data_IF_982192588915
#
_entry.id   IF_982192588915
#
_cell.length_a   1.000
_cell.length_b   1.000
_cell.length_c   1.000
_cell.angle_alpha   90.00
_cell.angle_beta   90.00
_cell.angle_gamma   90.00
#
_symmetry.space_group_name_H-M   'P 1'
#
loop_
_entity.id
_entity.type
_entity.pdbx_description
1 polymer ?
#
# COMPACT_ATOMS: atom_id res chain seq x y z
N UNK A 1 -10.74 -15.64 -10.17
CA UNK A 1 -9.69 -15.22 -10.53
C UNK A 1 -8.87 -14.91 -8.39
N UNK A 2 -8.33 -15.37 -7.69
CA UNK A 2 -7.39 -15.29 -6.44
C UNK A 2 -6.11 -14.32 -6.63
N UNK A 3 -5.92 -13.64 -6.07
CA UNK A 3 -4.50 -12.71 -6.00
C UNK A 3 -4.37 -12.17 -4.79
N UNK A 4 -2.73 -12.91 -4.05
CA UNK A 4 -2.62 -13.22 -3.04
C UNK A 4 -1.46 -11.83 -3.27
N UNK A 5 -1.30 -10.94 -2.70
CA UNK A 5 -0.44 -9.65 -1.87
C UNK A 5 0.13 -9.57 -0.71
N UNK A 6 1.70 -10.21 -0.89
CA UNK A 6 2.25 -10.25 0.43
C UNK A 6 3.34 -8.87 0.19
N UNK A 7 2.88 -8.14 1.66
CA UNK A 7 3.71 -6.91 1.52
C UNK A 7 4.80 -7.38 2.85
N UNK A 8 5.92 -7.46 2.46
CA UNK A 8 7.36 -7.90 3.90
C UNK A 8 8.27 -6.75 4.20
N UNK A 9 8.81 -6.72 4.95
CA UNK A 9 9.96 -6.09 5.31
C UNK A 9 11.15 -6.87 5.59
N UNK A 10 12.27 -6.39 5.87
CA UNK A 10 13.27 -7.29 6.38
C UNK A 10 13.45 -7.61 7.87
N UNK A 11 13.71 -8.60 8.96
CA UNK A 11 13.12 -8.97 9.71
C UNK A 11 13.34 -8.05 10.83
N UNK A 12 14.35 -6.97 10.82
CA UNK A 12 14.75 -6.09 11.06
C UNK A 12 13.79 -4.93 12.00
N UNK A 13 12.90 -4.79 10.85
CA UNK A 13 11.79 -3.72 10.63
C UNK A 13 10.08 -4.27 10.95
N UNK A 14 10.47 -5.72 11.85
CA UNK A 14 8.84 -6.06 12.19
C UNK A 14 8.11 -5.22 12.43
N UNK A 15 6.66 -5.08 11.51
CA UNK A 15 5.54 -4.36 11.86
C UNK A 15 5.71 -2.62 11.15
N UNK A 16 6.37 -2.42 10.37
CA UNK A 16 6.28 -1.33 9.48
C UNK A 16 5.03 -0.74 9.58
N UNK A 17 4.39 -1.84 9.26
CA UNK A 17 2.76 -1.51 9.21
C UNK A 17 1.94 -1.76 10.16
N UNK A 18 2.29 -1.51 11.45
CA UNK A 18 2.00 -2.19 12.46
C UNK A 18 0.24 -1.41 12.89
N UNK A 19 0.02 -0.43 12.54
CA UNK A 19 -1.10 0.36 12.52
C UNK A 19 -1.60 0.70 11.50
N UNK A 20 -1.45 0.03 10.18
CA UNK A 20 -2.11 -0.33 9.08
C UNK A 20 -3.65 -0.75 9.23
N UNK A 21 -3.93 -1.12 10.24
CA UNK A 21 -4.56 -2.78 10.59
C UNK A 21 -5.87 -2.07 12.04
N UNK A 22 -5.84 -0.64 12.32
CA UNK A 22 -6.75 -0.80 13.50
C UNK A 22 -7.76 -0.50 13.12
N UNK A 23 -8.38 -0.42 11.89
CA UNK A 23 -9.35 -0.52 11.10
C UNK A 23 -9.47 -1.67 10.21
N UNK A 24 -9.12 -3.03 10.02
CA UNK A 24 -8.65 -4.02 9.59
C UNK A 24 -10.24 -4.99 9.30
N UNK A 25 -11.12 -5.08 10.27
CA UNK A 25 -12.27 -5.52 10.30
C UNK A 25 -13.26 -4.36 9.66
N UNK A 26 -12.75 -3.15 10.13
CA UNK A 26 -14.13 -2.20 9.07
C UNK A 26 -13.76 -2.24 7.60
N UNK A 27 -12.23 -2.47 7.43
CA UNK A 27 -11.68 -2.19 6.04
C UNK A 27 -12.65 -3.61 5.00
N UNK A 28 -12.04 -4.73 5.87
CA UNK A 28 -12.63 -6.25 5.46
C UNK A 28 -14.01 -5.84 5.27
N UNK A 29 -14.97 -5.31 5.99
CA UNK A 29 -16.27 -5.14 5.97
C UNK A 29 -17.06 -3.87 4.98
N UNK A 30 -16.58 -2.94 4.71
CA UNK A 30 -16.66 -2.21 3.99
C UNK A 30 -16.09 -2.74 2.74
N UNK A 31 -15.04 -3.12 2.46
CA UNK A 31 -14.96 -3.83 1.22
C UNK A 31 -15.34 -5.14 0.59
N UNK A 32 -16.05 -5.88 1.53
CA UNK A 32 -16.88 -6.61 1.44
C UNK A 32 -18.24 -6.81 0.53
N UNK A 33 -18.93 -5.44 1.50
CA UNK A 33 -20.34 -4.73 1.47
C UNK A 33 -20.00 -4.24 -0.57
N UNK A 34 -18.81 -3.94 -1.00
CA UNK A 34 -19.00 -3.66 -2.67
C UNK A 34 -18.57 -4.63 -2.95
N UNK A 35 -20.08 -4.63 -4.24
CA UNK A 35 -19.98 -5.77 -5.16
C UNK A 35 -18.73 -6.35 -5.78
N UNK A 36 -17.64 -5.87 -6.45
CA UNK A 36 -16.71 -5.70 -6.78
C UNK A 36 -15.14 -6.36 -6.30
N UNK A 37 -15.29 -5.65 -4.78
CA UNK A 37 -14.15 -6.06 -3.83
C UNK A 37 -14.36 -6.88 -2.90
N UNK A 38 -14.54 -8.14 -3.01
CA UNK A 38 -14.06 -8.88 -1.81
C UNK A 38 -12.99 -8.77 -1.42
N UNK A 39 -12.34 -7.58 -0.56
CA UNK A 39 -10.79 -7.53 0.04
C UNK A 39 -10.68 -8.36 0.79
N UNK A 40 -9.71 -8.78 1.30
CA UNK A 40 -9.10 -9.59 2.94
C UNK A 40 -7.51 -9.07 3.37
N UNK A 41 -7.52 -8.16 4.12
CA UNK A 41 -6.27 -7.73 4.64
C UNK A 41 -5.95 -8.38 6.26
N UNK A 42 -4.66 -9.08 6.66
CA UNK A 42 -4.31 -9.44 7.70
C UNK A 42 -2.92 -8.44 8.24
N UNK A 43 -2.79 -8.94 8.97
CA UNK A 43 -1.28 -8.55 9.84
C UNK A 43 -0.61 -9.61 9.96
N UNK A 44 0.90 -9.83 9.68
CA UNK A 44 1.54 -10.91 9.74
C UNK A 44 3.21 -10.33 10.52
N UNK A 45 3.46 -10.97 11.33
CA UNK A 45 4.90 -10.43 12.17
C UNK A 45 5.39 -9.53 11.62
N UNK A 46 5.96 -9.89 10.32
CA UNK A 46 6.72 -8.90 9.27
C UNK A 46 6.23 -8.10 8.01
N UNK A 47 4.64 -7.86 8.09
CA UNK A 47 3.85 -7.12 6.92
C UNK A 47 2.33 -7.51 7.02
N UNK A 48 1.92 -7.90 5.53
CA UNK A 48 0.78 -7.99 5.38
C UNK A 48 0.62 -8.61 4.38
N UNK A 49 -0.75 -9.37 4.18
CA UNK A 49 -1.67 -10.48 3.29
C UNK A 49 -2.69 -9.46 3.11
N UNK A 50 -2.80 -9.79 1.83
CA UNK A 50 -3.71 -8.82 1.07
C UNK A 50 -4.32 -9.68 0.05
N UNK A 51 -5.45 -10.39 -0.06
CA UNK A 51 -6.43 -10.91 -0.67
C UNK A 51 -7.56 -10.40 -1.83
N UNK A 52 -7.37 -10.41 -2.89
CA UNK A 52 -8.35 -9.67 -4.10
C UNK A 52 -9.00 -11.12 -4.52
N UNK A 53 -10.74 -10.78 -4.78
CA UNK A 53 -11.40 -11.78 -5.40
C UNK A 53 -11.16 -11.56 -6.84
N UNK A 54 -10.67 -10.46 -7.43
CA UNK A 54 -10.47 -10.19 -9.07
C UNK A 54 -9.67 -9.27 -8.98
N UNK A 55 -8.91 -9.33 -10.40
CA UNK A 55 -8.04 -8.16 -10.86
C UNK A 55 -8.65 -6.86 -10.85
N UNK A 56 -9.84 -6.68 -11.50
CA UNK A 56 -10.69 -5.10 -10.98
C UNK A 56 -9.92 -4.37 -9.14
N UNK A 57 -10.23 -5.60 -8.58
CA UNK A 57 -10.48 -5.06 -6.98
C UNK A 57 -8.87 -4.82 -6.70
N UNK A 58 -7.47 -5.17 -7.45
CA UNK A 58 -6.46 -5.32 -7.43
C UNK A 58 -5.51 -3.86 -8.20
N UNK A 59 -6.42 -3.93 -9.14
CA UNK A 59 -6.10 -2.38 -10.05
C UNK A 59 -6.69 -1.18 -9.05
N UNK A 60 -7.96 -1.00 -8.43
CA UNK A 60 -7.90 -0.01 -7.96
C UNK A 60 -8.01 0.39 -6.25
N UNK A 61 -6.79 -0.99 -5.95
CA UNK A 61 -6.71 -0.67 -4.47
C UNK A 61 -4.88 -0.46 -4.80
N UNK A 62 -4.61 -0.67 -6.28
CA UNK A 62 -2.93 0.18 -6.62
C UNK A 62 -3.30 0.96 -7.70
N UNK A 63 -3.71 1.70 -7.78
CA UNK A 63 -4.30 2.34 -9.16
C UNK A 63 -2.82 3.08 -9.45
N UNK A 64 -2.44 3.05 -10.98
CA UNK A 64 -1.60 4.11 -11.69
C UNK A 64 -2.28 5.04 -11.90
N UNK A 65 -1.51 6.49 -11.44
CA UNK A 65 -2.07 7.87 -11.16
C UNK A 65 -1.32 8.21 -12.29
N UNK A 66 -2.43 9.21 -12.73
CA UNK A 66 -1.68 11.00 -13.32
C UNK A 66 -1.35 11.89 -12.84
N UNK A 67 -0.25 11.99 -13.52
CA UNK A 67 0.41 13.43 -12.80
C UNK A 67 -0.57 14.25 -11.89
N UNK A 68 -1.56 14.98 -12.74
CA UNK A 68 -2.43 15.76 -12.83
C UNK A 68 -3.53 15.32 -11.28
N UNK A 69 -3.52 13.75 -11.28
CA UNK A 69 -4.16 12.92 -9.62
C UNK A 69 -3.46 13.35 -8.58
N UNK A 70 -1.84 12.64 -8.74
CA UNK A 70 -0.77 13.05 -8.00
C UNK A 70 -0.88 14.18 -7.29
N UNK A 71 -0.92 14.83 -8.09
CA UNK A 71 -0.43 16.36 -7.75
C UNK A 71 -2.01 16.84 -6.45
N UNK A 72 -3.02 16.75 -6.91
CA UNK A 72 -4.17 17.24 -6.37
C UNK A 72 -4.01 16.24 -4.76
N UNK A 73 -3.62 14.79 -4.82
CA UNK A 73 -3.39 13.74 -3.58
C UNK A 73 -2.45 14.58 -3.07
N UNK A 74 -1.38 14.63 -3.08
CA UNK A 74 -0.80 15.42 -2.46
C UNK A 74 -0.80 16.62 -1.72
N UNK A 75 -1.72 18.25 -2.52
CA UNK A 75 -2.10 18.77 -1.82
C UNK A 75 -2.62 18.17 -0.75
N UNK A 76 -3.35 17.23 -1.10
CA UNK A 76 -4.78 16.92 -0.10
C UNK A 76 -3.85 16.18 1.56
N UNK A 77 -2.70 16.17 1.29
CA UNK A 77 -2.06 15.30 2.22
C UNK A 77 -1.37 16.97 3.44
N UNK A 78 -1.39 17.83 3.01
CA UNK A 78 -1.44 19.21 3.61
C UNK A 78 -2.79 19.56 4.36
N UNK A 79 -3.27 19.06 4.28
CA UNK A 79 -4.43 19.75 4.92
C UNK A 79 -5.14 18.99 5.56
N UNK A 80 -4.71 17.51 6.10
CA UNK A 80 -5.48 16.53 7.06
C UNK A 80 -5.35 17.04 8.98
N UNK A 81 -6.15 17.01 9.33
CA UNK A 81 -6.21 16.79 11.07
C UNK A 81 -5.45 15.20 11.17
N UNK A 82 -5.00 15.15 13.09
CA UNK A 82 -4.33 14.34 12.68
C UNK A 82 -4.61 13.02 12.35
N UNK A 83 -3.30 12.49 12.12
CA UNK A 83 -3.33 10.86 11.21
C UNK A 83 -2.99 9.52 12.41
N UNK A 84 -3.89 8.66 11.99
CA UNK A 84 -4.33 7.06 12.81
C UNK A 84 -3.12 6.25 11.93
N UNK A 85 -2.87 6.30 11.03
CA UNK A 85 -2.07 5.15 10.47
C UNK A 85 -0.83 5.85 10.95
N UNK A 86 0.27 5.34 12.01
CA UNK A 86 1.64 5.53 12.40
C UNK A 86 2.61 4.39 11.96
N UNK A 87 3.29 4.81 11.36
CA UNK A 87 4.73 4.11 10.96
C UNK A 87 5.38 3.40 12.43
N UNK A 88 5.80 2.57 12.70
CA UNK A 88 6.14 1.75 13.73
C UNK A 88 7.14 2.67 14.41
N UNK A 89 7.14 2.85 15.78
CA UNK A 89 7.73 3.99 16.87
C UNK A 89 9.15 3.37 16.68
N UNK A 90 9.66 2.08 16.42
CA UNK A 90 10.78 1.99 16.05
C UNK A 90 12.11 2.51 15.31
N UNK A 91 10.65 3.22 14.13
CA UNK A 91 10.96 3.71 12.84
C UNK A 91 10.91 4.97 12.88
N UNK A 92 11.86 6.09 13.18
CA UNK A 92 11.96 7.58 13.01
C UNK A 92 12.72 7.97 12.30
N UNK A 93 12.76 9.04 11.66
CA UNK A 93 14.41 9.44 10.82
C UNK A 93 15.40 9.25 11.46
N UNK A 94 15.51 9.18 12.89
CA UNK A 94 16.99 9.39 13.80
C UNK A 94 17.31 7.81 13.62
N UNK A 95 16.48 6.30 13.19
CA UNK A 95 16.72 5.44 13.06
C UNK A 95 16.60 4.57 11.70
N UNK A 96 16.13 5.28 11.07
CA UNK A 96 16.08 4.79 9.42
C UNK A 96 17.49 4.61 9.02
N UNK A 97 17.58 3.40 8.24
CA UNK A 97 18.20 2.73 8.08
C UNK A 97 19.42 3.41 7.08
N UNK A 98 20.82 3.41 7.17
CA UNK A 98 21.87 4.51 6.12
C UNK A 98 21.49 3.31 4.57
N UNK A 99 21.86 2.65 4.55
CA UNK A 99 21.37 1.02 3.46
C UNK A 99 20.18 1.68 2.74
N UNK A 100 19.17 2.01 3.08
CA UNK A 100 17.41 2.45 2.94
C UNK A 100 17.30 0.85 3.30
N UNK A 101 15.47 1.29 3.18
CA UNK A 101 14.58 0.39 3.75
C UNK A 101 13.88 -0.53 2.70
N UNK A 102 14.36 -1.88 2.39
CA UNK A 102 13.64 -2.56 1.21
C UNK A 102 11.96 -3.42 1.99
N UNK A 103 11.01 -3.24 1.16
CA UNK A 103 9.92 -3.75 1.29
C UNK A 103 9.40 -4.46 -0.07
N UNK A 104 9.26 -5.57 0.73
CA UNK A 104 9.35 -7.41 -1.01
C UNK A 104 7.33 -7.04 -1.03
N UNK A 105 7.37 -6.95 -1.86
CA UNK A 105 5.97 -7.22 -2.51
C UNK A 105 5.56 -8.20 -3.82
N UNK A 106 5.23 -9.35 -3.14
CA UNK A 106 5.16 -10.81 -3.52
C UNK A 106 3.65 -11.02 -3.72
N UNK A 107 3.42 -11.53 -5.27
CA UNK A 107 2.17 -12.07 -5.40
C UNK A 107 2.13 -13.26 -5.77
N UNK A 108 0.85 -14.24 -5.47
CA UNK A 108 0.47 -15.43 -5.82
C UNK A 108 -1.03 -15.06 -6.67
N UNK A 109 -0.81 -15.50 -8.26
CA UNK A 109 -1.70 -15.42 -9.01
C UNK A 109 -1.07 -16.11 -10.21
N UNK A 110 -2.46 -17.23 -11.19
CA UNK A 110 -2.20 -17.61 -12.40
C UNK A 110 -1.41 -16.39 -13.51
N UNK A 111 -1.74 -14.99 -13.20
CA UNK A 111 -1.67 -14.17 -13.90
C UNK A 111 -0.47 -13.38 -13.47
N UNK A 112 0.64 -14.09 -12.86
CA UNK A 112 1.61 -12.75 -11.80
C UNK A 112 2.40 -11.74 -12.50
N UNK A 113 2.89 -12.39 -14.09
CA UNK A 113 4.14 -11.38 -14.75
C UNK A 113 2.96 -9.82 -14.56
N UNK A 114 1.59 -10.00 -15.40
CA UNK A 114 1.35 -8.90 -15.75
C UNK A 114 0.38 -8.02 -14.43
N UNK A 115 0.44 -8.37 -13.41
CA UNK A 115 0.75 -7.71 -11.93
C UNK A 115 1.98 -6.88 -11.19
N UNK A 116 3.05 -7.78 -11.97
CA UNK A 116 3.90 -6.98 -11.68
C UNK A 116 4.08 -6.34 -12.01
N UNK A 117 4.18 -6.43 -13.05
CA UNK A 117 3.90 -4.76 -14.42
C UNK A 117 3.47 -3.75 -13.98
N UNK A 118 2.30 -4.44 -13.11
CA UNK A 118 1.26 -3.35 -12.99
C UNK A 118 1.75 -2.37 -11.61
N UNK A 119 2.37 -3.22 -10.42
CA UNK A 119 3.06 -2.81 -9.49
C UNK A 119 3.84 -2.03 -9.41
N UNK A 120 4.60 -2.19 -10.74
CA UNK A 120 5.93 -1.18 -11.24
C UNK A 120 5.62 0.48 -11.60
N UNK A 121 4.84 -0.26 -12.66
CA UNK A 121 3.87 0.95 -13.28
C UNK A 121 3.10 2.06 -12.15
N UNK A 122 2.98 1.65 -11.11
CA UNK A 122 2.08 2.02 -9.81
C UNK A 122 3.05 2.33 -8.97
N UNK A 123 3.95 1.97 -8.76
CA UNK A 123 5.27 2.97 -7.91
C UNK A 123 6.03 4.35 -8.29
N UNK A 124 6.26 3.65 -9.64
CA UNK A 124 6.77 4.79 -10.94
C UNK A 124 5.44 5.87 -10.81
N UNK A 125 4.28 5.55 -10.84
CA UNK A 125 3.00 6.71 -10.96
C UNK A 125 3.14 7.80 -9.75
N UNK A 126 3.80 6.77 -8.74
CA UNK A 126 3.63 8.01 -7.67
C UNK A 126 4.40 9.13 -7.44
N UNK A 127 5.52 9.13 -8.17
CA UNK A 127 6.44 10.00 -8.20
C UNK A 127 7.00 10.38 -7.19
N UNK A 128 7.51 9.42 -6.10
CA UNK A 128 7.77 9.68 -4.98
C UNK A 128 9.72 9.74 -4.68
N UNK A 129 9.97 10.64 -4.42
CA UNK A 129 11.79 10.58 -4.38
C UNK A 129 12.48 9.77 -3.86
N UNK A 130 13.58 9.73 -4.41
CA UNK A 130 14.54 8.83 -3.55
C UNK A 130 13.93 7.10 -2.98
N UNK A 131 13.07 6.75 -4.36
CA UNK A 131 12.72 5.20 -4.49
C UNK A 131 13.58 4.82 -4.71
N UNK A 132 13.91 3.30 -4.93
CA UNK A 132 14.59 2.47 -6.06
C UNK A 132 13.53 1.16 -6.25
N UNK A 133 13.01 0.99 -7.47
CA UNK A 133 12.22 -0.04 -8.07
C UNK A 133 13.15 -1.64 -8.49
N UNK A 134 12.42 -2.54 -8.16
CA UNK A 134 13.84 -3.89 -8.46
C UNK A 134 12.34 -4.53 -8.87
N UNK A 135 12.47 -5.34 -10.23
CA UNK A 135 11.51 -6.63 -10.53
C UNK A 135 12.74 -8.08 -10.13
N UNK A 136 11.92 -8.78 -8.97
CA UNK A 136 13.00 -9.66 -8.54
C UNK A 136 12.59 -11.07 -9.64
N UNK A 137 11.37 -11.28 -9.99
CA UNK A 137 11.26 -12.34 -10.98
C UNK A 137 9.72 -12.20 -11.55
N UNK A 138 8.97 -12.94 -11.98
CA UNK A 138 7.47 -12.68 -12.29
C UNK A 138 6.65 -12.38 -10.95
N UNK A 139 7.19 -12.95 -10.09
CA UNK A 139 5.88 -13.03 -9.25
C UNK A 139 6.36 -11.79 -8.07
N UNK A 140 7.92 -10.71 -8.10
CA UNK A 140 7.99 -10.02 -6.96
C UNK A 140 8.78 -8.78 -7.49
N UNK A 141 8.48 -8.20 -6.81
CA UNK A 141 9.05 -6.65 -6.58
C UNK A 141 9.64 -6.18 -5.43
N UNK A 142 10.71 -5.57 -5.48
CA UNK A 142 11.31 -4.74 -4.35
C UNK A 142 11.26 -3.11 -4.66
N UNK A 143 10.70 -2.68 -3.36
CA UNK A 143 10.58 -0.95 -3.57
C UNK A 143 11.66 -0.83 -2.22
N UNK A 144 12.82 0.09 -2.47
CA UNK A 144 13.71 0.46 -1.70
C UNK A 144 13.28 1.85 -1.43
N UNK A 145 13.40 2.43 -0.27
CA UNK A 145 13.26 3.90 0.49
C UNK A 145 14.54 4.34 0.84
N UNK A 146 14.71 4.99 0.90
CA UNK A 146 16.33 5.59 0.62
C UNK A 146 16.71 6.46 1.79
N UNK A 147 15.02 7.25 2.53
CA UNK A 147 14.79 8.11 3.43
C UNK A 147 13.80 7.44 4.14
N UNK A 148 13.45 8.39 5.19
CA UNK A 148 11.86 8.32 5.78
C UNK A 148 11.19 9.01 5.24
N UNK A 149 11.39 10.03 4.71
CA UNK A 149 10.33 10.85 4.14
C UNK A 149 9.52 10.33 2.88
N UNK A 150 10.19 9.72 2.17
CA UNK A 150 9.65 8.32 1.26
C UNK A 150 8.78 7.44 1.38
N UNK A 151 8.92 6.73 2.69
CA UNK A 151 8.66 6.06 3.25
C UNK A 151 7.00 6.53 3.96
N UNK A 152 7.21 7.56 4.54
CA UNK A 152 5.71 8.87 4.96
C UNK A 152 5.21 8.85 3.55
N UNK A 153 5.50 9.26 2.52
CA UNK A 153 4.91 10.09 1.54
C UNK A 153 4.05 8.47 0.99
N UNK A 154 4.86 7.29 0.96
CA UNK A 154 4.26 6.61 0.38
C UNK A 154 2.90 5.84 1.36
N UNK A 155 3.33 5.95 2.60
CA UNK A 155 2.05 5.66 3.47
C UNK A 155 1.08 6.40 3.69
N UNK A 156 1.17 7.77 3.21
CA UNK A 156 0.27 8.91 2.97
C UNK A 156 -0.93 8.67 2.28
N UNK A 157 -0.39 8.20 1.37
CA UNK A 157 -0.34 7.69 -0.18
C UNK A 157 -1.29 6.65 -0.03
N UNK A 158 -1.31 5.91 0.72
CA UNK A 158 -2.44 4.29 0.64
C UNK A 158 -3.02 4.48 1.67
N UNK A 159 -2.98 5.77 2.83
CA UNK A 159 -3.95 5.82 3.75
C UNK A 159 -4.94 7.01 2.66
N UNK A 160 -4.66 7.72 1.55
CA UNK A 160 -5.67 8.49 1.35
C UNK A 160 -6.90 7.52 0.44
N UNK A 161 -5.72 6.63 -0.15
CA UNK A 161 -6.77 5.59 -1.04
C UNK A 161 -7.91 4.64 -0.26
N UNK A 162 -7.20 4.05 0.92
CA UNK A 162 -7.89 3.45 1.59
C UNK A 162 -9.13 4.94 2.57
N UNK A 163 -9.15 5.71 2.59
CA UNK A 163 -10.03 6.76 3.48
C UNK A 163 -11.12 7.08 2.18
N UNK A 164 -10.53 7.43 1.43
CA UNK A 164 -11.67 7.77 0.14
C UNK A 164 -12.41 6.68 -0.39
N UNK A 165 -12.18 5.47 -0.17
CA UNK A 165 -13.06 4.23 -0.22
C UNK A 165 -13.87 3.69 0.63
N UNK A 166 -13.62 4.56 2.13
CA UNK A 166 -14.39 4.02 3.49
C UNK A 166 -15.42 5.34 2.84
N UNK A 167 -14.99 6.72 2.25
CA UNK A 167 -16.10 7.75 2.85
C UNK A 167 -16.98 7.22 1.55
N UNK A 168 -16.37 6.58 0.63
CA UNK A 168 -17.41 6.40 -0.68
C UNK A 168 -18.71 5.48 -0.19
N UNK A 169 -18.14 4.39 0.33
CA UNK A 169 -19.24 3.55 0.93
C UNK A 169 -20.08 4.30 2.04
N UNK A 170 -19.48 4.69 2.91
CA UNK A 170 -20.48 5.34 3.59
C UNK A 170 -21.55 6.23 3.11
N UNK A 171 -21.24 7.02 1.60
CA UNK A 171 -22.08 7.72 0.80
C UNK A 171 -23.44 7.06 0.31
N UNK A 172 -22.96 5.27 0.09
CA UNK A 172 -23.94 4.69 -0.28
C UNK A 172 -25.09 3.96 0.14
N UNK A 173 -24.36 3.79 1.71
CA UNK A 173 -25.32 3.14 2.92
C UNK A 173 -26.25 3.77 3.99
N UNK A 174 -26.38 5.32 3.57
CA UNK A 174 -26.75 6.11 4.47
C UNK A 174 -28.18 6.90 3.21
#
# INVERSE_FOLDING_TARGET
>A
MKIILRITSSIKYKSIFKNFIKYNSLLNYCFEKQPISKLYIESIENGLIIVFKSYKGFLEFLPVCFEDKMNLIKQNFEKREENYFQVSSDLSVQSFPKSGLEIFFSLISEHSNDLVDHLILHFTSLNIKDIEIYRKNSVKIIVKFNNFDSLIEYRNFIEYFINRKINSVKEITN
#
